data_IF_527604138346
#
_entry.id   IF_527604138346
#
_cell.length_a   1.000
_cell.length_b   1.000
_cell.length_c   1.000
_cell.angle_alpha   90.00
_cell.angle_beta   90.00
_cell.angle_gamma   90.00
#
_symmetry.space_group_name_H-M   'P 1'
#
loop_
_entity.id
_entity.type
_entity.pdbx_description
1 polymer ?
#
# COMPACT_ATOMS: atom_id res chain seq x y z
N UNK A 1 4.43 -16.76 30.56
CA UNK A 1 4.22 -16.10 29.12
C UNK A 1 3.49 -16.59 27.90
N UNK A 2 2.25 -15.63 27.14
CA UNK A 2 1.49 -16.33 25.98
C UNK A 2 2.93 -16.58 24.86
N UNK A 3 2.36 -17.54 23.94
CA UNK A 3 3.33 -18.20 22.61
C UNK A 3 3.38 -16.46 21.94
N UNK A 4 2.45 -15.51 22.15
CA UNK A 4 2.31 -14.53 21.06
C UNK A 4 3.62 -13.60 22.23
N UNK A 5 4.00 -13.43 23.29
CA UNK A 5 4.67 -12.45 24.11
C UNK A 5 6.46 -13.47 23.62
N UNK A 6 6.05 -14.85 24.01
CA UNK A 6 7.26 -15.53 23.62
C UNK A 6 8.16 -15.25 22.00
N UNK A 7 7.30 -14.79 21.31
CA UNK A 7 7.58 -14.95 19.47
C UNK A 7 8.23 -13.42 19.54
N UNK A 8 7.36 -12.84 19.90
CA UNK A 8 7.91 -11.54 19.97
C UNK A 8 9.33 -11.04 20.72
N UNK A 9 9.18 -11.56 22.38
CA UNK A 9 10.63 -11.49 22.75
C UNK A 9 11.72 -12.05 21.55
N UNK A 10 11.86 -13.60 21.23
CA UNK A 10 12.56 -13.58 20.22
C UNK A 10 13.17 -13.13 19.17
N UNK A 11 12.27 -12.19 18.00
CA UNK A 11 12.17 -11.56 17.10
C UNK A 11 12.97 -10.48 17.66
N UNK A 12 12.24 -9.61 18.79
CA UNK A 12 13.57 -8.81 19.40
C UNK A 12 15.20 -9.08 19.53
N UNK A 13 15.03 -9.96 20.11
CA UNK A 13 16.44 -10.60 20.66
C UNK A 13 17.27 -11.17 19.27
N UNK A 14 16.48 -11.82 18.35
CA UNK A 14 17.20 -12.31 16.66
C UNK A 14 17.51 -11.11 16.03
N UNK A 15 17.24 -9.98 16.07
CA UNK A 15 16.52 -9.25 15.30
C UNK A 15 17.47 -7.95 15.44
N UNK A 16 18.96 -7.71 16.52
CA UNK A 16 19.40 -6.31 17.42
C UNK A 16 19.00 -5.18 16.31
N UNK A 17 19.18 -3.88 16.92
CA UNK A 17 18.73 -2.58 16.15
C UNK A 17 17.91 -2.26 14.84
N UNK A 18 16.84 -2.96 15.05
CA UNK A 18 15.85 -2.79 13.74
C UNK A 18 14.61 -2.49 14.07
N UNK A 19 14.26 -1.34 15.40
CA UNK A 19 13.05 -1.02 15.94
C UNK A 19 11.72 -0.96 15.13
N UNK A 20 11.66 -0.90 13.79
CA UNK A 20 10.60 -0.86 13.07
C UNK A 20 10.31 -1.86 12.52
N UNK A 21 11.33 -3.52 12.32
CA UNK A 21 10.73 -4.54 12.32
C UNK A 21 10.17 -5.19 13.41
N UNK A 22 10.74 -4.83 15.03
CA UNK A 22 9.91 -4.89 16.06
C UNK A 22 8.73 -4.23 16.37
N UNK A 23 8.62 -3.43 16.02
CA UNK A 23 7.77 -2.32 16.51
C UNK A 23 6.15 -2.92 14.74
N UNK A 24 6.27 -3.74 13.75
CA UNK A 24 5.55 -4.20 12.97
C UNK A 24 5.30 -5.56 13.47
N UNK A 25 6.10 -6.32 13.71
CA UNK A 25 5.79 -7.73 14.63
C UNK A 25 4.74 -7.39 15.85
N UNK A 26 5.29 -6.65 16.73
CA UNK A 26 4.49 -6.82 17.89
C UNK A 26 2.91 -6.36 17.44
N UNK A 27 2.70 -5.22 16.42
CA UNK A 27 0.93 -4.61 16.18
C UNK A 27 0.53 -5.99 15.85
N UNK A 28 0.63 -6.50 14.38
CA UNK A 28 0.32 -7.39 13.80
C UNK A 28 0.23 -8.85 15.00
N UNK A 29 1.49 -9.30 15.92
CA UNK A 29 0.78 -10.62 16.54
C UNK A 29 0.24 -10.01 17.97
N UNK A 30 0.04 -8.55 18.20
CA UNK A 30 -1.16 -8.38 19.12
C UNK A 30 -2.22 -8.86 18.71
N UNK A 31 -2.72 -7.89 17.36
CA UNK A 31 -4.08 -8.18 17.11
C UNK A 31 -4.45 -9.61 16.41
N UNK A 32 -3.18 -10.28 16.82
CA UNK A 32 -4.46 -11.79 16.51
C UNK A 32 -3.87 -12.58 17.88
N UNK A 33 -3.51 -12.19 18.65
CA UNK A 33 -3.87 -13.11 20.09
C UNK A 33 -5.32 -13.81 20.11
N UNK A 34 -6.38 -13.36 19.82
CA UNK A 34 -7.67 -14.01 19.99
C UNK A 34 -7.47 -15.46 18.88
N UNK A 35 -7.06 -15.13 17.48
CA UNK A 35 -6.59 -16.34 16.66
C UNK A 35 -5.83 -17.54 17.15
N UNK A 36 -4.87 -16.97 17.13
CA UNK A 36 -3.55 -17.73 18.33
C UNK A 36 -3.58 -18.25 19.62
N UNK A 37 -4.55 -17.56 20.19
CA UNK A 37 -4.88 -18.81 21.64
C UNK A 37 -5.81 -19.45 21.33
N UNK A 38 -6.70 -19.30 20.61
CA UNK A 38 -7.64 -20.45 19.95
C UNK A 38 -7.31 -21.54 18.94
N UNK A 39 -5.77 -21.70 18.83
CA UNK A 39 -4.69 -22.35 18.34
C UNK A 39 -3.33 -22.82 18.54
N UNK A 40 -3.45 -22.42 19.51
CA UNK A 40 -1.69 -22.03 20.30
C UNK A 40 -1.28 -23.71 20.14
N UNK A 41 -1.78 -24.91 20.37
CA UNK A 41 -0.89 -26.08 20.41
C UNK A 41 -0.24 -26.62 19.27
N UNK A 42 -1.53 -26.55 18.08
CA UNK A 42 -1.27 -26.32 16.70
C UNK A 42 0.23 -25.91 15.96
N UNK A 43 0.24 -24.26 16.79
CA UNK A 43 0.56 -22.92 16.22
C UNK A 43 2.61 -23.43 17.08
N UNK A 44 2.14 -23.73 18.11
CA UNK A 44 3.29 -23.97 18.66
C UNK A 44 4.19 -25.25 18.11
N UNK A 45 3.47 -26.32 18.14
CA UNK A 45 4.18 -27.60 17.22
C UNK A 45 4.64 -27.45 16.19
N UNK A 46 3.94 -26.96 15.18
CA UNK A 46 4.49 -26.36 13.59
C UNK A 46 5.45 -24.82 13.65
N UNK A 47 6.02 -24.52 14.86
CA UNK A 47 6.52 -23.37 15.05
C UNK A 47 6.09 -22.43 14.08
N UNK A 48 4.76 -22.23 13.71
CA UNK A 48 4.32 -21.18 13.02
C UNK A 48 4.52 -19.37 12.64
N UNK A 49 4.13 -19.13 14.00
CA UNK A 49 4.47 -18.39 14.08
C UNK A 49 5.94 -17.59 13.55
N UNK A 50 7.14 -18.46 14.29
CA UNK A 50 8.32 -18.24 14.29
C UNK A 50 8.78 -18.50 12.79
N UNK A 51 8.44 -19.22 11.79
CA UNK A 51 8.13 -19.21 10.58
C UNK A 51 7.61 -18.14 10.19
N UNK A 52 7.17 -17.31 10.38
CA UNK A 52 5.77 -16.16 9.82
C UNK A 52 6.75 -15.48 10.23
N UNK A 53 7.19 -14.71 11.23
CA UNK A 53 7.90 -13.54 11.92
C UNK A 53 9.56 -13.25 11.03
N UNK A 54 9.95 -14.47 10.38
CA UNK A 54 11.27 -14.90 10.26
C UNK A 54 11.10 -15.04 8.71
N UNK A 55 11.53 -14.62 7.52
CA UNK A 55 11.77 -13.81 6.44
C UNK A 55 12.63 -15.20 5.76
N UNK A 56 11.49 -16.14 4.40
CA UNK A 56 12.57 -17.29 4.19
C UNK A 56 14.04 -17.14 3.52
N UNK A 57 14.11 -15.36 3.01
CA UNK A 57 15.58 -15.22 2.41
C UNK A 57 15.80 -13.62 2.75
N UNK A 58 16.98 -13.45 2.62
CA UNK A 58 17.49 -12.01 3.04
C UNK A 58 18.58 -12.00 2.06
N UNK A 59 18.35 -11.08 1.40
CA UNK A 59 19.44 -10.82 0.04
C UNK A 59 20.04 -9.43 -0.22
N UNK A 60 21.96 -9.46 0.53
CA UNK A 60 22.22 -7.96 0.10
C UNK A 60 23.33 -7.88 -0.80
N UNK A 61 22.99 -7.10 -1.27
CA UNK A 61 24.54 -7.03 -2.74
C UNK A 61 25.38 -5.51 -2.43
N UNK A 62 26.14 -5.23 -3.42
CA UNK A 62 27.10 -3.80 -3.17
C UNK A 62 26.62 -3.19 -5.02
N UNK A 63 26.18 -2.00 -5.26
CA UNK A 63 25.56 -1.45 -6.30
C UNK A 63 26.77 -0.54 -6.74
N UNK A 64 27.94 -0.64 -7.32
CA UNK A 64 28.77 -0.02 -7.99
C UNK A 64 28.13 0.77 -9.24
N UNK A 65 28.38 2.06 -9.09
CA UNK A 65 27.20 2.89 -10.33
C UNK A 65 29.04 4.08 -10.77
N UNK A 66 28.45 4.92 -11.91
CA UNK A 66 29.53 6.00 -11.86
C UNK A 66 28.44 7.18 -12.15
N UNK A 67 28.56 8.24 -11.65
CA UNK A 67 27.97 9.87 -11.81
C UNK A 67 28.43 10.43 -12.75
N UNK A 68 28.18 11.15 -13.22
CA UNK A 68 28.11 12.40 -14.13
C UNK A 68 29.76 12.88 -14.36
N UNK A 69 29.80 13.12 -13.13
CA UNK A 69 31.78 13.44 -13.00
C UNK A 69 32.93 12.61 -13.36
N UNK A 70 32.52 10.80 -13.68
CA UNK A 70 33.19 10.04 -14.12
C UNK A 70 33.78 9.32 -12.60
N UNK A 71 32.69 9.93 -11.25
CA UNK A 71 33.17 9.36 -9.90
C UNK A 71 32.67 7.97 -9.57
N UNK A 72 33.17 7.00 -9.30
CA UNK A 72 32.45 5.20 -8.81
C UNK A 72 31.82 5.89 -7.48
N UNK A 73 30.27 5.49 -7.58
CA UNK A 73 29.64 5.53 -6.20
C UNK A 73 29.45 4.04 -5.90
N UNK A 74 28.92 4.21 -4.57
CA UNK A 74 28.54 2.25 -4.05
C UNK A 74 27.35 2.50 -3.41
N UNK A 75 26.61 1.89 -3.46
CA UNK A 75 25.13 1.96 -2.88
C UNK A 75 25.02 0.15 -2.35
N UNK A 76 24.42 0.22 -1.34
CA UNK A 76 23.67 -1.06 -0.94
C UNK A 76 22.21 -1.76 -1.80
N UNK A 77 21.87 -2.68 -2.08
CA UNK A 77 21.07 -3.43 -2.70
C UNK A 77 20.56 -4.15 -1.60
N UNK A 78 18.88 -4.44 -1.56
CA UNK A 78 18.69 -5.22 -0.28
C UNK A 78 17.09 -5.52 -1.38
N UNK A 79 16.85 -7.22 -1.17
CA UNK A 79 15.40 -8.09 -0.89
C UNK A 79 15.38 -8.92 -0.39
N UNK A 80 14.27 -8.80 0.19
CA UNK A 80 13.64 -9.50 1.85
C UNK A 80 12.47 -9.98 0.70
N UNK A 81 12.99 -11.34 0.58
CA UNK A 81 11.85 -12.73 0.21
C UNK A 81 11.18 -13.35 1.56
N UNK A 82 10.13 -12.92 1.80
CA UNK A 82 9.38 -12.77 3.37
C UNK A 82 8.86 -14.20 3.57
N UNK A 83 7.51 -14.30 2.89
CA UNK A 83 7.01 -15.56 2.50
C UNK A 83 6.72 -15.61 1.14
N UNK A 84 6.29 -16.89 0.90
CA UNK A 84 6.05 -17.49 -0.50
C UNK A 84 4.54 -18.68 -0.30
N UNK A 85 4.20 -18.84 0.53
CA UNK A 85 3.06 -19.52 1.21
C UNK A 85 1.96 -19.27 0.16
N UNK A 86 1.35 -18.18 -0.25
CA UNK A 86 0.47 -17.69 -1.12
C UNK A 86 1.10 -18.29 -2.87
N UNK A 87 2.02 -17.43 -3.03
CA UNK A 87 2.48 -17.48 -4.22
C UNK A 87 3.56 -16.83 -4.52
N UNK A 88 4.36 -16.09 -5.84
CA UNK A 88 5.32 -15.59 -5.79
C UNK A 88 5.80 -14.29 -4.97
N UNK A 89 6.75 -14.20 -4.46
CA UNK A 89 7.19 -12.91 -3.43
C UNK A 89 6.65 -11.49 -4.62
N UNK A 90 6.29 -11.19 -3.79
CA UNK A 90 5.59 -9.29 -4.20
C UNK A 90 5.43 -8.69 -3.33
N UNK A 91 6.46 -7.26 -3.97
CA UNK A 91 6.43 -6.27 -3.40
C UNK A 91 7.44 -5.15 -4.13
N UNK A 92 7.35 -3.90 -3.47
CA UNK A 92 8.07 -2.17 -4.28
C UNK A 92 8.98 -2.58 -4.03
N UNK A 93 9.88 -1.80 -4.26
CA UNK A 93 11.88 -1.60 -4.47
C UNK A 93 11.33 0.28 -3.75
N UNK A 94 12.63 0.45 -2.90
CA UNK A 94 12.15 1.48 -2.14
C UNK A 94 13.71 2.17 -2.91
N UNK A 95 13.55 3.43 -2.95
CA UNK A 95 15.25 3.93 -3.72
C UNK A 95 15.42 5.43 -2.43
N UNK A 96 15.63 5.30 -1.55
CA UNK A 96 15.61 6.08 -0.51
C UNK A 96 16.75 6.56 0.87
N UNK A 97 17.68 7.36 0.43
CA UNK A 97 18.76 7.29 2.15
C UNK A 97 18.94 6.55 3.10
N UNK A 98 17.16 6.39 3.53
CA UNK A 98 17.10 5.99 5.09
C UNK A 98 16.46 4.20 4.84
N UNK A 99 17.28 4.14 3.58
CA UNK A 99 16.47 2.24 3.61
C UNK A 99 17.99 1.51 4.07
N UNK A 100 17.33 0.80 5.22
CA UNK A 100 18.40 -0.36 5.63
C UNK A 100 17.50 -1.57 6.11
N UNK A 101 18.25 -2.57 6.04
CA UNK A 101 17.83 -3.96 6.21
C UNK A 101 16.61 -4.20 7.43
N UNK A 102 16.29 -3.37 8.35
CA UNK A 102 14.92 -3.06 9.09
C UNK A 102 14.09 -2.82 7.94
N UNK A 103 14.43 -1.84 7.85
CA UNK A 103 13.46 -0.82 7.44
C UNK A 103 12.44 -2.00 5.91
N UNK A 104 13.58 -2.39 5.31
CA UNK A 104 12.63 -4.19 4.45
C UNK A 104 12.44 -4.96 4.49
N UNK A 105 12.66 -5.44 5.95
CA UNK A 105 11.76 -6.29 6.57
C UNK A 105 10.71 -6.23 7.42
N UNK A 106 10.92 -4.95 7.79
CA UNK A 106 9.53 -4.26 8.20
C UNK A 106 8.54 -4.54 7.38
N UNK A 107 8.70 -3.75 5.96
CA UNK A 107 7.85 -3.26 4.99
C UNK A 107 7.68 -4.91 4.22
N UNK A 108 8.39 -6.00 4.61
CA UNK A 108 7.95 -7.04 3.45
C UNK A 108 7.21 -8.22 4.48
N UNK A 109 7.42 -7.87 5.59
CA UNK A 109 6.42 -8.42 6.70
C UNK A 109 5.34 -7.80 6.48
N UNK A 110 4.56 -6.58 6.45
CA UNK A 110 3.24 -6.28 6.45
C UNK A 110 3.07 -6.05 5.18
N UNK A 111 3.89 -6.67 4.05
CA UNK A 111 3.34 -6.76 2.48
C UNK A 111 2.80 -8.00 2.29
N UNK A 112 3.28 -9.24 2.91
CA UNK A 112 3.00 -10.84 3.49
C UNK A 112 0.82 -10.35 3.84
N UNK A 113 0.86 -9.79 4.55
CA UNK A 113 -0.76 -9.99 5.10
C UNK A 113 -1.47 -8.77 4.25
N UNK A 114 -0.88 -7.63 3.60
CA UNK A 114 -1.90 -6.81 2.82
C UNK A 114 -1.60 -7.91 1.34
N UNK A 115 -0.99 -8.29 0.69
CA UNK A 115 -1.34 -9.20 -0.48
C UNK A 115 -2.36 -10.33 -0.25
N UNK A 116 -1.92 -11.19 0.79
CA UNK A 116 -2.88 -12.22 1.41
C UNK A 116 -4.72 -11.62 0.93
N UNK A 117 -4.64 -10.44 1.65
CA UNK A 117 -5.86 -9.85 1.62
C UNK A 117 -6.75 -9.47 -0.04
N UNK A 118 -5.71 -9.49 -0.85
CA UNK A 118 -6.67 -9.30 -2.32
C UNK A 118 -6.85 -10.99 -2.76
N UNK A 119 -6.77 -11.99 -2.09
CA UNK A 119 -7.24 -13.38 -2.75
C UNK A 119 -6.29 -13.81 -3.90
N UNK A 120 -5.53 -12.86 -4.53
CA UNK A 120 -4.67 -13.39 -5.30
C UNK A 120 -3.76 -14.06 -5.12
N UNK A 121 -2.88 -15.20 -6.11
CA UNK A 121 -1.55 -15.75 -5.64
C UNK A 121 -0.22 -15.02 -5.64
N UNK A 122 -0.05 -14.19 -4.98
CA UNK A 122 1.27 -13.40 -4.45
C UNK A 122 1.14 -13.50 -2.96
N UNK A 123 2.84 -13.80 -3.12
CA UNK A 123 3.72 -13.83 -1.64
C UNK A 123 3.86 -12.20 -0.98
N UNK A 124 4.56 -12.30 -0.21
CA UNK A 124 5.14 -10.86 0.31
C UNK A 124 6.92 -10.67 -0.23
N UNK A 125 7.48 -9.90 -0.31
CA UNK A 125 8.48 -9.52 -0.09
C UNK A 125 8.76 -8.05 -0.40
N UNK A 126 10.20 -7.37 0.00
CA UNK A 126 10.19 -6.17 -0.49
C UNK A 126 11.97 -5.78 -0.98
N UNK A 127 12.09 -5.12 -0.83
CA UNK A 127 13.31 -4.62 -1.44
C UNK A 127 13.55 -3.04 -1.73
N UNK A 128 15.23 -2.67 -2.05
CA UNK A 128 15.39 -1.04 -2.35
C UNK A 128 17.30 -1.33 -2.14
N UNK A 129 17.40 0.30 -2.11
CA UNK A 129 18.96 0.67 -1.80
C UNK A 129 18.59 2.30 -1.02
N UNK A 130 20.02 1.91 -0.24
CA UNK A 130 20.12 3.75 0.09
C UNK A 130 20.49 4.57 -0.75
N UNK A 131 20.52 4.33 -2.29
CA UNK A 131 20.43 5.51 -3.12
C UNK A 131 19.41 6.53 -3.33
N UNK A 132 19.30 7.79 -3.26
CA UNK A 132 18.90 8.73 -3.81
C UNK A 132 18.16 9.32 -5.01
N UNK A 133 17.64 9.31 -5.70
CA UNK A 133 17.16 9.62 -6.91
C UNK A 133 17.22 11.02 -7.04
N UNK A 134 16.84 11.82 -6.09
CA UNK A 134 17.20 13.35 -6.12
C UNK A 134 17.99 14.06 -6.98
N UNK A 135 17.81 14.81 -6.93
CA UNK A 135 18.68 15.69 -8.21
C UNK A 135 19.71 14.81 -8.81
N UNK A 136 19.60 13.60 -9.10
CA UNK A 136 20.71 12.75 -10.22
C UNK A 136 19.56 12.82 -11.52
N UNK A 137 20.76 13.16 -12.51
CA UNK A 137 20.14 12.76 -13.39
C UNK A 137 19.71 11.70 -14.49
N UNK A 138 19.25 11.65 -15.21
CA UNK A 138 18.60 9.95 -15.93
C UNK A 138 19.63 9.26 -16.35
N UNK A 139 20.62 9.38 -16.72
CA UNK A 139 21.85 8.89 -16.93
C UNK A 139 22.68 7.76 -15.78
N UNK A 140 22.44 8.96 -14.40
CA UNK A 140 23.29 8.33 -13.38
C UNK A 140 21.75 7.36 -13.07
N UNK A 141 20.68 7.86 -12.88
CA UNK A 141 19.25 6.65 -12.21
C UNK A 141 19.47 5.32 -13.32
N UNK A 142 19.97 5.32 -14.44
CA UNK A 142 19.85 4.21 -15.19
C UNK A 142 21.12 3.81 -15.29
N UNK A 143 22.63 4.07 -14.80
CA UNK A 143 23.47 3.77 -14.65
C UNK A 143 23.45 2.95 -13.38
N UNK A 144 22.72 3.51 -11.93
CA UNK A 144 22.50 2.95 -11.02
C UNK A 144 21.33 1.56 -11.06
N UNK A 145 20.00 1.76 -11.62
CA UNK A 145 19.35 0.94 -12.04
C UNK A 145 20.28 -0.45 -12.67
N UNK A 146 20.86 0.21 -13.82
CA UNK A 146 21.39 -1.29 -14.57
C UNK A 146 22.24 -2.19 -13.68
N UNK A 147 23.17 -1.57 -12.80
CA UNK A 147 24.41 -2.51 -11.76
C UNK A 147 23.14 -2.85 -10.61
N UNK A 148 22.05 -2.10 -10.16
CA UNK A 148 21.47 -2.96 -8.92
C UNK A 148 20.54 -4.36 -9.89
N UNK A 149 20.24 -4.22 -10.84
CA UNK A 149 19.49 -5.11 -11.97
C UNK A 149 20.67 -6.10 -11.96
N UNK A 150 21.96 -5.78 -12.26
CA UNK A 150 22.73 -6.96 -12.63
C UNK A 150 23.29 -7.67 -11.28
N UNK A 151 22.86 -7.24 -10.28
CA UNK A 151 22.72 -8.23 -8.79
C UNK A 151 21.40 -8.92 -8.58
N UNK A 152 20.70 -8.32 -8.91
CA UNK A 152 19.33 -8.27 -8.80
C UNK A 152 18.39 -10.03 -9.50
N UNK A 153 18.71 -9.85 -10.65
CA UNK A 153 18.34 -11.02 -11.41
C UNK A 153 18.28 -12.08 -11.20
N UNK A 154 19.50 -12.75 -10.79
CA UNK A 154 19.29 -14.41 -10.32
C UNK A 154 18.29 -14.86 -9.39
N UNK A 155 17.60 -13.34 -8.99
CA UNK A 155 16.59 -13.81 -7.29
C UNK A 155 15.35 -13.75 -7.94
N UNK A 156 14.93 -12.90 -9.04
CA UNK A 156 13.77 -12.60 -9.40
C UNK A 156 13.13 -13.04 -10.67
N UNK A 157 12.14 -13.59 -11.20
CA UNK A 157 11.56 -13.79 -12.39
C UNK A 157 9.82 -13.98 -11.93
N UNK A 158 9.73 -14.25 -13.17
CA UNK A 158 7.84 -13.65 -13.31
C UNK A 158 7.42 -14.78 -12.10
N UNK A 159 7.99 -16.07 -11.69
CA UNK A 159 7.25 -17.46 -11.08
C UNK A 159 7.56 -17.52 -9.41
N UNK A 160 8.79 -16.53 -9.30
CA UNK A 160 9.52 -16.92 -7.99
C UNK A 160 9.51 -15.20 -7.53
N UNK A 161 9.55 -14.02 -7.98
CA UNK A 161 9.56 -12.93 -7.41
C UNK A 161 9.57 -11.80 -7.86
N UNK A 162 8.47 -11.10 -8.06
CA UNK A 162 7.87 -9.79 -9.00
C UNK A 162 7.84 -8.47 -8.21
N UNK A 163 8.73 -7.86 -8.82
CA UNK A 163 9.02 -6.32 -7.43
C UNK A 163 8.10 -5.83 -8.58
N UNK A 164 8.10 -4.69 -7.45
CA UNK A 164 7.46 -3.17 -8.10
C UNK A 164 7.81 -1.99 -7.78
N UNK A 165 7.68 -0.76 -8.40
CA UNK A 165 7.83 0.54 -7.57
C UNK A 165 7.32 0.51 -6.48
N UNK A 166 7.68 1.71 -5.36
CA UNK A 166 7.66 2.26 -4.34
C UNK A 166 8.11 3.69 -4.28
N UNK A 167 8.27 4.70 -2.79
CA UNK A 167 9.18 5.43 -2.84
C UNK A 167 10.41 5.31 -3.68
N UNK A 168 11.01 6.65 -4.39
CA UNK A 168 12.00 6.95 -5.09
C UNK A 168 12.17 6.03 -6.56
N UNK A 169 11.13 5.18 -6.68
CA UNK A 169 10.85 3.91 -7.99
C UNK A 169 9.65 4.03 -8.63
N UNK A 170 9.30 4.58 -9.69
CA UNK A 170 8.76 5.17 -10.83
C UNK A 170 8.48 4.53 -12.22
N UNK A 171 7.70 4.69 -12.96
CA UNK A 171 7.90 4.28 -14.12
C UNK A 171 9.06 3.96 -15.16
N UNK A 172 10.15 5.15 -14.80
CA UNK A 172 10.99 5.40 -15.31
C UNK A 172 12.22 4.29 -14.87
N UNK A 173 12.34 4.10 -13.71
CA UNK A 173 12.93 3.34 -12.90
C UNK A 173 12.95 1.66 -13.39
N UNK A 174 11.42 1.65 -13.40
CA UNK A 174 10.61 0.36 -13.65
C UNK A 174 11.40 -0.31 -15.08
N UNK A 175 11.28 0.99 -16.28
CA UNK A 175 11.65 0.61 -17.51
C UNK A 175 13.39 0.50 -17.38
N UNK A 176 13.77 1.07 -16.79
CA UNK A 176 15.56 0.89 -16.42
C UNK A 176 15.92 -0.38 -15.97
N UNK A 177 15.00 -0.71 -14.98
CA UNK A 177 15.76 -2.23 -14.02
C UNK A 177 14.65 -3.29 -15.45
N UNK A 178 14.14 -3.01 -16.06
CA UNK A 178 13.51 -4.12 -16.61
C UNK A 178 14.28 -4.37 -18.10
N UNK A 179 14.91 -3.46 -18.72
CA UNK A 179 15.65 -3.20 -19.78
C UNK A 179 17.19 -4.38 -19.46
N UNK A 180 17.49 -3.86 -18.22
CA UNK A 180 18.91 -4.86 -18.20
C UNK A 180 18.54 -6.24 -17.57
N UNK A 181 17.29 -6.55 -16.42
CA UNK A 181 16.72 -7.66 -16.86
C UNK A 181 16.91 -8.50 -18.09
N UNK A 182 15.93 -7.78 -19.45
CA UNK A 182 16.02 -8.82 -19.90
C UNK A 182 17.14 -8.68 -21.06
N UNK A 183 18.13 -7.54 -20.74
CA UNK A 183 19.47 -7.88 -21.26
C UNK A 183 20.17 -8.78 -20.90
N UNK A 184 20.07 -9.19 -19.68
CA UNK A 184 20.71 -10.21 -19.36
C UNK A 184 20.14 -11.52 -19.15
N UNK A 185 18.91 -12.09 -19.03
CA UNK A 185 18.33 -13.10 -19.09
C UNK A 185 17.86 -13.35 -20.78
N UNK A 186 17.98 -12.55 -21.90
CA UNK A 186 17.68 -13.24 -23.29
C UNK A 186 16.33 -13.08 -23.79
N UNK A 187 15.42 -12.95 -22.71
CA UNK A 187 14.14 -13.70 -22.59
C UNK A 187 12.91 -12.46 -22.36
N UNK A 188 12.22 -12.72 -23.10
CA UNK A 188 11.02 -11.73 -22.11
C UNK A 188 9.98 -12.52 -21.57
N UNK A 189 9.81 -11.94 -19.98
CA UNK A 189 9.14 -12.77 -18.79
C UNK A 189 8.34 -11.48 -18.33
N UNK A 190 7.41 -11.89 -17.77
CA UNK A 190 6.38 -11.29 -16.67
C UNK A 190 7.07 -10.73 -15.08
N UNK A 191 8.08 -10.45 -15.38
CA UNK A 191 9.23 -10.01 -14.19
C UNK A 191 8.70 -8.47 -14.13
N UNK A 192 8.60 -7.98 -12.94
CA UNK A 192 8.69 -6.67 -12.76
C UNK A 192 6.63 -6.14 -12.83
N UNK A 193 6.33 -5.28 -12.03
CA UNK A 193 5.12 -4.59 -12.81
C UNK A 193 5.00 -3.31 -12.19
N UNK A 194 4.23 -2.60 -12.73
CA UNK A 194 4.49 -0.95 -12.82
C UNK A 194 4.91 -0.62 -14.49
N UNK A 195 5.24 -1.40 -15.05
CA UNK A 195 5.70 -1.51 -16.83
C UNK A 195 5.00 -0.57 -17.26
N UNK A 196 5.64 0.23 -18.45
CA UNK A 196 5.08 0.74 -19.46
C UNK A 196 4.05 -0.11 -20.46
N UNK A 197 2.96 0.32 -21.13
CA UNK A 197 1.99 -0.37 -21.90
C UNK A 197 2.20 -0.51 -23.02
N UNK A 198 3.65 -0.37 -23.80
CA UNK A 198 4.34 -0.91 -24.69
C UNK A 198 4.85 -2.25 -24.41
N UNK A 199 5.12 -2.50 -23.02
CA UNK A 199 6.17 -3.74 -22.66
C UNK A 199 5.86 -4.56 -21.34
N UNK A 200 3.60 -4.28 -21.57
CA UNK A 200 3.70 -5.38 -20.43
C UNK A 200 3.31 -4.85 -19.46
N UNK A 201 2.78 -3.44 -19.51
CA UNK A 201 1.96 -2.41 -18.16
C UNK A 201 0.67 -2.82 -18.65
N UNK A 202 0.11 -2.65 -17.74
CA UNK A 202 -1.84 -3.05 -17.55
C UNK A 202 -2.16 -1.59 -17.42
N UNK A 203 -3.52 -1.44 -17.81
CA UNK A 203 -4.76 -0.44 -18.16
C UNK A 203 -4.88 -0.22 -16.33
N UNK A 204 -5.23 0.61 -15.90
CA UNK A 204 -5.92 1.23 -14.75
C UNK A 204 -4.85 1.02 -13.49
N UNK A 205 -3.89 0.78 -13.82
CA UNK A 205 -2.41 0.76 -12.38
C UNK A 205 -2.40 2.13 -12.07
N UNK A 206 -2.77 3.05 -12.67
CA UNK A 206 -2.32 4.56 -11.89
C UNK A 206 -3.89 4.90 -11.14
N UNK A 207 -5.03 4.68 -11.64
CA UNK A 207 -5.87 4.98 -10.80
C UNK A 207 -6.55 3.78 -9.61
N UNK A 208 -5.98 2.86 -9.66
CA UNK A 208 -6.26 1.48 -9.18
C UNK A 208 -6.02 1.96 -7.33
N UNK A 209 -5.66 2.31 -6.82
CA UNK A 209 -5.33 2.57 -5.47
C UNK A 209 -6.78 3.37 -5.22
N UNK A 210 -6.85 4.62 -5.56
CA UNK A 210 -7.65 5.97 -5.05
C UNK A 210 -9.04 4.73 -5.72
N UNK A 211 -9.35 4.08 -6.95
CA UNK A 211 -10.48 3.87 -7.68
C UNK A 211 -11.00 2.47 -5.94
N UNK A 212 -10.10 1.34 -6.18
CA UNK A 212 -10.01 0.36 -4.89
C UNK A 212 -10.25 1.08 -3.28
N UNK A 213 -9.93 2.49 -3.29
CA UNK A 213 -10.87 3.30 -1.95
C UNK A 213 -12.04 3.35 -2.31
N UNK A 214 -12.55 3.58 -3.23
CA UNK A 214 -14.11 3.92 -3.40
C UNK A 214 -14.76 2.46 -3.50
N UNK A 215 -14.48 1.92 -4.03
CA UNK A 215 -15.26 0.21 -4.17
C UNK A 215 -15.04 0.06 -2.70
N UNK A 216 -14.15 -0.35 -1.26
CA UNK A 216 -13.79 -0.44 -0.76
C UNK A 216 -14.88 0.15 0.31
N UNK A 217 -14.92 1.27 0.25
CA UNK A 217 -15.84 2.60 1.24
C UNK A 217 -17.00 2.60 0.53
N UNK A 218 -17.63 1.95 -0.30
CA UNK A 218 -18.82 1.50 -0.65
C UNK A 218 -19.26 0.56 -0.48
N UNK A 219 -18.52 -0.91 -0.49
CA UNK A 219 -19.16 -1.44 -0.09
C UNK A 219 -19.56 -1.84 1.44
N UNK A 220 -18.54 -1.23 2.51
CA UNK A 220 -18.33 -0.84 4.15
C UNK A 220 -19.69 -0.20 3.88
N UNK A 221 -19.89 1.07 3.84
CA UNK A 221 -21.13 2.12 3.69
C UNK A 221 -22.59 0.83 3.72
N UNK A 222 -22.63 0.44 2.01
CA UNK A 222 -24.09 -0.93 1.43
C UNK A 222 -24.03 -1.95 2.95
N UNK A 223 -22.44 -2.63 3.66
CA UNK A 223 -23.52 -3.48 4.53
C UNK A 223 -23.42 -2.79 5.65
N UNK A 224 -23.12 -1.63 5.72
CA UNK A 224 -24.06 -1.03 7.23
C UNK A 224 -25.52 -0.15 7.21
N UNK A 225 -26.12 -0.90 5.52
CA UNK A 225 -26.98 0.14 5.30
C UNK A 225 -27.34 1.54 4.67
N UNK A 226 -25.71 1.70 4.34
CA UNK A 226 -25.79 3.04 3.85
C UNK A 226 -25.24 3.62 2.64
N UNK A 227 -26.02 4.43 1.75
CA UNK A 227 -25.43 4.87 0.41
C UNK A 227 -24.51 5.62 0.66
N UNK A 228 -23.54 5.54 -0.62
CA UNK A 228 -22.41 6.35 -0.65
C UNK A 228 -23.08 7.37 -1.85
N UNK A 229 -23.91 7.35 -2.31
CA UNK A 229 -24.37 8.41 -3.42
C UNK A 229 -24.98 9.59 -2.53
N UNK A 230 -24.93 10.95 -2.74
CA UNK A 230 -25.05 11.89 -2.11
C UNK A 230 -24.34 12.39 -0.81
N UNK A 231 -22.99 11.70 -0.25
CA UNK A 231 -22.68 11.88 0.71
C UNK A 231 -21.54 13.13 0.27
N UNK A 232 -20.57 13.74 0.99
CA UNK A 232 -19.39 14.81 0.69
C UNK A 232 -18.46 13.83 1.57
N UNK A 233 -17.43 14.04 0.83
CA UNK A 233 -15.95 13.42 1.57
C UNK A 233 -14.93 14.27 1.73
N UNK A 234 -14.21 14.62 2.48
CA UNK A 234 -13.05 15.31 2.89
C UNK A 234 -11.93 14.39 2.08
N UNK A 235 -11.11 14.48 1.47
CA UNK A 235 -10.19 13.86 0.38
C UNK A 235 -8.65 14.52 0.97
N UNK A 236 -7.54 14.33 1.95
CA UNK A 236 -6.65 14.78 1.72
C UNK A 236 -5.20 14.27 0.71
N UNK A 237 -4.47 14.61 0.74
CA UNK A 237 -3.56 14.83 -1.01
C UNK A 237 -3.97 15.36 -1.88
N UNK A 238 -2.99 15.53 -3.14
CA UNK A 238 -3.45 15.77 -4.25
C UNK A 238 -2.18 15.21 -5.50
N UNK A 239 -1.72 14.15 -5.12
CA UNK A 239 -0.78 12.78 -5.61
C UNK A 239 -2.13 11.80 -6.72
N UNK A 240 -1.69 10.78 -6.77
CA UNK A 240 -2.54 10.04 -7.59
C UNK A 240 -3.50 9.44 -7.11
N UNK A 241 -3.41 8.95 -5.79
CA UNK A 241 -4.49 8.44 -4.90
C UNK A 241 -5.46 8.97 -4.43
N UNK A 242 -5.30 10.31 -4.55
CA UNK A 242 -6.34 11.75 -3.83
C UNK A 242 -6.81 12.03 -5.41
N UNK A 243 -6.08 11.94 -6.63
CA UNK A 243 -7.16 12.64 -7.36
C UNK A 243 -7.69 11.32 -8.10
N UNK A 244 -6.98 10.21 -7.95
CA UNK A 244 -8.44 8.79 -8.50
C UNK A 244 -9.21 8.65 -7.42
N UNK A 245 -9.07 8.73 -6.20
CA UNK A 245 -10.18 9.04 -4.80
C UNK A 245 -11.25 9.98 -5.94
N UNK A 246 -10.94 11.19 -6.03
CA UNK A 246 -11.56 12.16 -6.46
C UNK A 246 -12.88 11.28 -7.46
N UNK A 247 -12.00 11.44 -8.60
CA UNK A 247 -12.72 10.57 -9.56
C UNK A 247 -13.67 9.85 -9.32
N UNK A 248 -13.69 8.68 -8.82
CA UNK A 248 -14.26 7.25 -8.88
C UNK A 248 -15.17 7.66 -7.40
N UNK A 249 -14.72 8.87 -6.67
CA UNK A 249 -16.02 9.09 -6.01
C UNK A 249 -17.13 10.45 -6.71
N UNK A 250 -16.88 10.79 -7.39
CA UNK A 250 -17.70 11.34 -8.61
C UNK A 250 -18.78 10.57 -8.78
N UNK A 251 -17.52 9.76 -9.82
CA UNK A 251 -18.37 8.40 -10.43
C UNK A 251 -19.80 7.53 -9.85
N UNK A 252 -19.18 7.47 -8.79
CA UNK A 252 -19.90 7.00 -7.48
C UNK A 252 -21.22 7.37 -6.33
N UNK A 253 -21.39 8.73 -7.38
CA UNK A 253 -22.33 10.07 -6.95
C UNK A 253 -22.00 10.69 -5.87
N UNK A 254 -20.80 11.17 -4.64
CA UNK A 254 -20.34 11.27 -3.29
C UNK A 254 -19.99 12.50 -4.40
N UNK A 255 -19.46 13.36 -3.20
CA UNK A 255 -19.10 14.84 -3.59
C UNK A 255 -17.82 15.24 -2.74
N UNK A 256 -16.57 14.74 -3.06
CA UNK A 256 -15.28 15.66 -2.60
C UNK A 256 -15.16 16.79 -2.57
N UNK A 257 -14.85 17.44 -1.21
CA UNK A 257 -15.23 19.04 -1.40
C UNK A 257 -13.90 19.55 -0.40
N UNK A 258 -12.68 18.79 -0.24
CA UNK A 258 -11.04 18.94 -0.64
C UNK A 258 -10.06 18.23 -1.17
N UNK A 259 -8.96 19.32 -1.38
CA UNK A 259 -7.61 18.28 -1.33
C UNK A 259 -6.48 18.98 -1.15
N UNK A 260 -5.27 18.67 -0.36
CA UNK A 260 -4.09 19.23 0.03
C UNK A 260 -3.15 18.86 -0.33
N UNK A 261 -2.06 19.90 0.11
CA UNK A 261 -0.52 19.52 -0.56
C UNK A 261 0.40 20.01 0.61
N UNK A 262 1.57 19.62 0.46
CA UNK A 262 2.51 20.09 1.54
C UNK A 262 2.43 21.78 1.88
N UNK A 263 1.78 22.15 1.23
CA UNK A 263 1.62 23.99 1.77
C UNK A 263 0.30 24.05 2.04
N UNK A 264 -0.75 23.62 2.14
CA UNK A 264 -1.85 23.85 2.19
C UNK A 264 -3.13 23.16 1.67
N UNK A 265 -4.64 23.57 1.83
CA UNK A 265 -5.70 22.56 1.24
C UNK A 265 -6.50 23.63 1.11
N UNK A 266 -7.31 22.88 0.13
CA UNK A 266 -8.86 23.33 -0.85
C UNK A 266 -9.94 23.06 0.08
N UNK A 267 -10.68 24.03 -0.01
CA UNK A 267 -12.18 23.72 0.36
C UNK A 267 -13.52 24.04 -0.91
N UNK A 268 -13.79 23.43 -1.70
CA UNK A 268 -14.63 23.99 -2.76
C UNK A 268 -15.91 23.14 -2.17
N UNK A 269 -16.82 23.84 -1.34
CA UNK A 269 -18.63 23.42 -1.24
C UNK A 269 -18.73 22.47 -2.51
N UNK A 270 -19.07 23.11 -3.74
CA UNK A 270 -19.94 23.00 -4.54
C UNK A 270 -19.18 21.64 -5.36
N UNK A 271 -18.02 21.15 -4.63
CA UNK A 271 -17.10 19.86 -5.23
C UNK A 271 -15.90 20.30 -5.94
N UNK A 272 -14.72 19.58 -5.47
CA UNK A 272 -13.65 19.74 -6.16
C UNK A 272 -13.82 19.80 -7.76
N UNK A 273 -13.09 20.52 -8.55
CA UNK A 273 -13.41 20.18 -9.79
C UNK A 273 -11.75 19.96 -10.08
N UNK A 274 -12.39 18.39 -10.94
CA UNK A 274 -11.14 17.21 -10.83
C UNK A 274 -10.41 17.83 -11.96
N UNK A 275 -10.54 18.47 -12.88
CA UNK A 275 -9.68 19.49 -14.58
C UNK A 275 -8.87 20.20 -13.90
N UNK A 276 -9.48 20.86 -13.15
CA UNK A 276 -8.60 22.15 -12.54
C UNK A 276 -7.97 21.10 -11.72
N UNK A 277 -7.86 20.59 -10.79
CA UNK A 277 -6.74 19.81 -10.03
C UNK A 277 -5.79 19.11 -11.13
N UNK A 278 -6.36 18.46 -11.74
CA UNK A 278 -5.48 17.47 -12.78
C UNK A 278 -4.47 18.40 -13.30
N UNK A 279 -5.06 19.88 -14.00
CA UNK A 279 -4.19 20.76 -14.77
C UNK A 279 -2.85 21.21 -13.33
N UNK A 280 -3.67 21.53 -12.50
CA UNK A 280 -2.34 22.02 -11.52
C UNK A 280 -1.36 20.82 -11.44
N UNK A 281 -1.55 19.87 -10.59
CA UNK A 281 -0.85 19.02 -10.01
C UNK A 281 0.03 17.98 -11.30
N UNK A 282 -0.75 18.04 -12.44
CA UNK A 282 -0.35 16.80 -13.33
C UNK A 282 0.45 17.41 -14.20
N UNK A 283 -0.12 18.73 -14.84
CA UNK A 283 0.25 19.16 -16.15
C UNK A 283 1.42 20.23 -15.43
N UNK A 284 1.17 21.70 -14.65
CA UNK A 284 1.78 22.86 -14.21
C UNK A 284 2.67 22.06 -12.80
N UNK A 285 2.65 20.92 -12.25
CA UNK A 285 3.06 20.71 -11.18
C UNK A 285 3.39 21.78 -10.05
N UNK A 286 2.06 22.51 -9.89
CA UNK A 286 2.07 23.50 -9.16
C UNK A 286 1.50 23.34 -8.03
N UNK A 287 1.56 24.60 -6.57
CA UNK A 287 0.90 23.92 -5.60
C UNK A 287 -0.61 24.72 -5.65
N UNK A 288 -1.29 23.70 -4.62
CA UNK A 288 -2.76 24.26 -4.66
C UNK A 288 -3.33 25.67 -4.31
N UNK A 289 -2.27 26.29 -3.74
CA UNK A 289 -2.80 28.21 -3.73
C UNK A 289 -3.08 28.53 -5.27
N UNK A 290 -3.21 28.30 -6.26
CA UNK A 290 -3.17 28.07 -7.73
C UNK A 290 -4.44 27.70 -7.62
N UNK A 291 -5.29 27.08 -6.96
CA UNK A 291 -6.72 26.70 -7.37
C UNK A 291 -8.01 27.64 -7.74
N UNK A 292 -7.59 28.28 -6.72
CA UNK A 292 -8.83 29.56 -6.63
C UNK A 292 -8.87 30.30 -7.53
N UNK A 293 -7.39 30.29 -8.44
CA UNK A 293 -7.61 31.22 -9.98
C UNK A 293 -8.43 30.40 -11.05
N UNK A 294 -9.01 29.30 -10.72
CA UNK A 294 -9.73 28.48 -11.25
C UNK A 294 -11.33 28.41 -10.87
N UNK A 295 -11.73 28.03 -9.65
CA UNK A 295 -12.90 28.73 -8.90
C UNK A 295 -12.49 29.64 -7.41
N UNK A 296 -13.00 30.49 -8.06
CA UNK A 296 -12.91 31.49 -7.26
C UNK A 296 -14.14 31.71 -5.68
N UNK A 297 -14.83 30.51 -5.77
CA UNK A 297 -16.13 30.06 -4.51
C UNK A 297 -14.72 29.53 -3.90
N UNK A 298 -14.28 29.17 -4.31
CA UNK A 298 -13.22 27.97 -2.89
C UNK A 298 -12.01 28.87 -2.42
N UNK A 299 -11.81 27.73 -1.62
CA UNK A 299 -11.13 28.68 0.01
C UNK A 299 -9.72 27.92 -0.37
N UNK A 300 -8.70 28.75 0.29
CA UNK A 300 -7.11 28.09 0.15
C UNK A 300 -6.60 28.21 1.71
N UNK A 301 -6.54 27.34 2.43
CA UNK A 301 -5.91 27.73 3.69
C UNK A 301 -4.64 27.43 3.88
N UNK A 302 -3.86 28.21 4.52
CA UNK A 302 -2.10 27.60 4.40
C UNK A 302 -1.77 26.55 5.73
N UNK A 303 -0.73 25.30 5.90
CA UNK A 303 -0.86 24.85 6.89
C UNK A 303 -2.04 23.55 6.53
N UNK A 304 -1.92 22.98 8.27
CA UNK A 304 -3.22 22.17 7.93
C UNK A 304 -4.38 22.39 8.93
N UNK A 305 -4.69 21.28 8.82
CA UNK A 305 -6.54 21.86 8.76
C UNK A 305 -8.01 21.27 8.24
N UNK A 306 -7.23 20.53 7.46
CA UNK A 306 -8.67 19.85 6.51
C UNK A 306 -9.77 19.06 7.30
N UNK A 307 -9.50 18.04 8.00
CA UNK A 307 -9.74 17.29 9.08
C UNK A 307 -11.14 18.30 9.93
N UNK A 308 -11.19 19.42 9.87
CA UNK A 308 -11.66 20.01 10.41
C UNK A 308 -13.18 20.88 9.67
N UNK A 309 -13.18 20.56 8.32
CA UNK A 309 -14.20 20.51 7.25
C UNK A 309 -15.45 19.39 7.60
N UNK A 310 -16.82 20.22 7.76
CA UNK A 310 -17.63 19.32 7.91
C UNK A 310 -17.92 17.92 6.75
N UNK A 311 -17.95 17.04 6.83
CA UNK A 311 -18.13 16.08 5.66
C UNK A 311 -18.67 14.44 6.53
N UNK A 312 -19.62 14.10 5.29
CA UNK A 312 -19.87 12.79 6.16
C UNK A 312 -18.68 11.32 5.95
N UNK A 313 -17.65 11.53 5.16
CA UNK A 313 -16.40 10.47 4.80
C UNK A 313 -15.66 11.36 4.99
N UNK A 314 -14.50 10.66 5.51
CA UNK A 314 -12.90 11.30 5.26
C UNK A 314 -12.00 9.96 4.46
N UNK A 315 -11.35 10.63 3.58
CA UNK A 315 -10.36 9.70 2.64
C UNK A 315 -8.95 10.60 2.98
N UNK A 316 -8.30 9.85 3.79
CA UNK A 316 -6.56 10.18 4.40
C UNK A 316 -6.11 9.45 2.96
N UNK A 317 -5.43 10.57 2.09
CA UNK A 317 -5.09 10.11 1.13
C UNK A 317 -3.64 10.34 0.27
N UNK A 318 -3.09 11.43 1.53
CA UNK A 318 -1.60 12.03 1.57
C UNK A 318 -0.43 11.23 2.29
N UNK A 319 -0.16 10.93 3.60
CA UNK A 319 0.86 10.94 4.22
C UNK A 319 0.85 10.09 5.51
N UNK A 320 1.87 9.49 6.02
CA UNK A 320 1.58 8.89 7.41
C UNK A 320 1.79 9.69 8.28
N UNK A 321 0.45 9.39 9.52
CA UNK A 321 0.08 10.22 10.73
C UNK A 321 -0.41 11.41 10.04
N UNK A 322 -0.71 11.74 9.37
CA UNK A 322 -1.55 12.78 8.55
C UNK A 322 -2.88 13.48 9.75
N UNK A 323 -3.55 12.36 10.31
CA UNK A 323 -4.85 12.17 11.07
C UNK A 323 -4.15 11.97 12.62
N UNK A 324 -4.19 13.04 13.37
CA UNK A 324 -4.08 12.91 14.38
C UNK A 324 -5.20 12.70 15.57
N UNK A 325 -4.93 12.76 16.61
CA UNK A 325 -6.17 12.34 17.96
C UNK A 325 -7.20 13.90 18.10
N UNK A 326 -6.57 14.90 17.78
CA UNK A 326 -7.36 16.07 17.73
C UNK A 326 -7.87 16.24 16.75
N UNK A 327 -7.17 15.71 15.44
CA UNK A 327 -8.54 15.91 14.10
C UNK A 327 -9.20 15.18 14.13
N UNK A 328 -9.18 13.65 14.49
CA UNK A 328 -10.42 12.23 15.11
C UNK A 328 -11.45 13.09 15.87
N UNK A 329 -11.10 13.79 16.86
CA UNK A 329 -11.88 14.60 18.02
C UNK A 329 -12.93 15.40 16.65
N UNK A 330 -12.66 16.12 15.83
CA UNK A 330 -12.96 17.37 14.90
C UNK A 330 -13.92 16.81 14.00
N UNK A 331 -13.05 15.14 13.39
CA UNK A 331 -14.37 14.52 12.52
C UNK A 331 -15.71 14.07 13.24
N UNK A 332 -14.90 13.61 14.70
CA UNK A 332 -16.54 13.00 15.31
C UNK A 332 -17.09 14.21 15.68
N UNK A 333 -17.10 15.38 15.99
CA UNK A 333 -17.87 16.48 16.38
C UNK A 333 -18.44 17.20 15.23
N UNK A 334 -17.98 16.88 13.79
CA UNK A 334 -18.26 16.86 13.05
C UNK A 334 -19.73 16.17 11.86
N UNK A 335 -19.71 15.08 13.08
CA UNK A 335 -20.40 14.00 12.46
C UNK A 335 -20.29 13.09 11.59
N UNK A 336 -18.84 12.72 11.06
CA UNK A 336 -18.11 11.77 10.29
C UNK A 336 -18.84 10.47 10.39
N UNK A 337 -19.23 9.90 9.49
CA UNK A 337 -19.63 8.13 9.76
C UNK A 337 -18.56 7.38 9.14
N UNK A 338 -17.89 8.00 8.31
CA UNK A 338 -16.96 6.75 8.40
C UNK A 338 -15.26 7.59 7.94
N UNK A 339 -14.62 6.52 7.70
CA UNK A 339 -13.01 6.97 7.37
C UNK A 339 -12.45 5.52 7.05
N UNK A 340 -12.07 6.02 5.60
CA UNK A 340 -10.74 4.96 4.70
C UNK A 340 -9.56 5.13 4.35
N UNK A 341 -8.85 4.38 4.76
CA UNK A 341 -7.42 4.96 4.30
C UNK A 341 -6.93 4.59 3.23
N UNK A 342 -6.83 5.60 2.26
CA UNK A 342 -5.95 5.67 0.78
C UNK A 342 -4.31 5.83 0.99
N UNK A 343 -3.95 6.53 1.82
CA UNK A 343 -2.42 6.08 2.11
C UNK A 343 -1.89 5.00 3.24
N UNK A 344 -0.93 4.59 3.59
CA UNK A 344 -0.20 3.51 4.48
C UNK A 344 -0.09 4.85 5.61
N UNK A 345 -0.86 4.06 6.74
CA UNK A 345 -0.59 4.50 8.36
C UNK A 345 -1.32 5.92 8.35
N UNK A 346 -2.51 6.64 7.40
CA UNK A 346 -2.44 7.85 7.59
C UNK A 346 -2.67 8.49 8.99
N UNK A 347 -3.70 7.46 9.73
CA UNK A 347 -4.44 7.35 10.86
C UNK A 347 -3.27 7.32 11.81
N UNK A 348 -2.91 8.26 13.23
CA UNK A 348 -2.85 7.42 14.47
C UNK A 348 -3.07 6.29 15.20
N UNK A 349 -2.69 5.56 15.68
CA UNK A 349 -3.70 4.73 16.74
C UNK A 349 -4.29 5.26 17.75
N UNK A 350 -3.80 6.21 18.34
CA UNK A 350 -4.73 6.86 19.15
C UNK A 350 -5.93 7.39 18.48
N UNK A 351 -6.07 7.85 17.25
CA UNK A 351 -6.69 8.45 16.76
C UNK A 351 -8.30 7.19 16.03
N UNK A 352 -7.41 6.33 15.41
CA UNK A 352 -7.76 4.85 15.50
C UNK A 352 -8.81 4.40 16.32
N UNK A 353 -8.17 4.33 17.47
CA UNK A 353 -9.06 3.49 18.54
C UNK A 353 -10.40 4.94 19.35
N UNK A 354 -10.25 5.96 18.95
CA UNK A 354 -11.25 6.75 18.93
C UNK A 354 -12.20 7.18 17.94
N UNK A 355 -11.91 7.11 16.87
CA UNK A 355 -12.75 6.73 15.86
C UNK A 355 -13.44 5.85 16.10
N UNK A 356 -12.84 4.29 16.07
CA UNK A 356 -14.12 2.95 16.83
C UNK A 356 -14.72 3.33 17.63
N UNK A 357 -14.13 3.76 18.61
CA UNK A 357 -15.05 3.67 20.32
C UNK A 357 -15.76 5.22 19.96
N UNK A 358 -16.12 5.92 19.03
CA UNK A 358 -17.55 6.87 18.35
C UNK A 358 -18.21 6.67 17.78
N UNK A 359 -17.99 4.95 17.58
CA UNK A 359 -18.92 4.48 16.33
C UNK A 359 -18.61 4.77 14.94
N UNK A 360 -17.90 5.26 14.67
CA UNK A 360 -17.33 5.88 13.32
C UNK A 360 -16.85 3.99 12.48
N UNK A 361 -17.57 4.23 10.95
CA UNK A 361 -16.91 2.95 10.05
C UNK A 361 -15.32 3.07 9.68
N UNK A 362 -14.72 1.96 10.41
CA UNK A 362 -13.10 2.56 10.09
C UNK A 362 -12.43 1.08 9.42
N UNK A 363 -11.87 1.55 8.04
CA UNK A 363 -10.83 0.69 7.19
C UNK A 363 -9.59 1.37 7.13
N UNK A 364 -8.94 -0.21 7.42
CA UNK A 364 -7.25 0.48 7.51
C UNK A 364 -6.68 0.45 6.33
N UNK A 365 -5.52 1.34 6.12
CA UNK A 365 -4.82 1.16 4.55
C UNK A 365 -4.63 -0.20 4.07
N UNK A 366 -3.70 -1.25 4.74
CA UNK A 366 -3.78 -2.40 4.13
C UNK A 366 -4.85 -2.94 3.46
N UNK A 367 -6.15 -2.91 3.85
CA UNK A 367 -6.91 -2.97 2.98
C UNK A 367 -7.66 -2.44 2.43
N UNK A 368 -7.88 -0.90 2.16
CA UNK A 368 -8.48 -0.10 1.62
C UNK A 368 -7.76 0.35 0.39
N UNK A 369 -6.40 0.62 0.66
CA UNK A 369 -5.57 0.41 -0.78
C UNK A 369 -5.28 0.07 -1.15
N UNK A 370 -5.54 -1.48 -1.10
CA UNK A 370 -5.18 -2.78 -1.58
C UNK A 370 -5.29 -2.82 -3.61
N UNK A 371 -6.14 -1.85 -3.50
CA UNK A 371 -6.66 -1.98 -4.88
C UNK A 371 -4.78 -1.76 -6.13
N UNK A 372 -3.75 -1.03 -5.71
CA UNK A 372 -2.35 -0.94 -6.19
C UNK A 372 -1.42 -2.12 -6.32
N UNK A 373 -2.25 -3.29 -5.56
CA UNK A 373 -1.05 -4.34 -5.70
C UNK A 373 -1.72 -5.17 -6.31
N UNK A 374 -3.52 -5.16 -6.40
CA UNK A 374 -4.20 -5.82 -6.92
C UNK A 374 -4.35 -5.72 -8.23
N UNK A 375 -3.75 -4.85 -8.94
CA UNK A 375 -3.88 -4.14 -10.71
C UNK A 375 -2.42 -4.64 -10.60
N UNK A 376 -1.47 -4.76 -9.82
CA UNK A 376 -0.27 -5.65 -9.92
C UNK A 376 -0.09 -6.98 -10.35
N UNK A 377 -0.62 -7.45 -9.62
CA UNK A 377 -1.16 -9.09 -9.55
C UNK A 377 -2.01 -8.97 -10.74
N UNK A 378 -2.86 -8.12 -11.53
CA UNK A 378 -3.68 -8.60 -12.46
C UNK A 378 -2.74 -8.05 -14.10
N UNK A 379 -1.65 -7.36 -13.81
CA UNK A 379 -0.28 -7.15 -14.71
C UNK A 379 0.06 -8.68 -15.20
N UNK A 380 0.45 -9.12 -14.01
CA UNK A 380 1.11 -10.39 -13.62
C UNK A 380 0.19 -11.56 -14.56
N UNK A 381 -1.24 -11.47 -14.60
CA UNK A 381 -2.33 -12.39 -14.89
C UNK A 381 -2.42 -12.13 -16.83
N UNK A 382 -2.07 -10.88 -17.18
CA UNK A 382 -2.18 -10.62 -18.58
C UNK A 382 -0.66 -10.90 -18.87
N UNK A 383 0.11 -10.58 -18.19
CA UNK A 383 1.61 -11.38 -18.51
C UNK A 383 1.78 -12.86 -18.99
N UNK A 384 1.56 -12.85 -18.03
CA UNK A 384 1.76 -14.81 -18.34
C UNK A 384 0.29 -15.00 -19.81
N UNK A 385 -0.86 -14.96 -19.70
CA UNK A 385 -1.24 -15.28 -20.86
C UNK A 385 -0.95 -13.94 -22.08
N UNK A 386 0.25 -13.38 -21.70
CA UNK A 386 0.26 -12.21 -22.88
C UNK A 386 -0.59 -11.78 -23.97
N UNK A 387 -1.17 -10.82 -23.03
CA UNK A 387 -2.60 -10.72 -23.14
C UNK A 387 -2.79 -9.25 -22.74
N UNK A 388 -3.60 -8.34 -23.12
CA UNK A 388 -3.59 -6.95 -22.80
C UNK A 388 -5.13 -6.91 -22.82
N UNK A 389 -5.68 -6.28 -21.26
CA UNK A 389 -6.81 -6.64 -21.04
C UNK A 389 -7.36 -4.90 -21.21
N UNK A 390 -8.73 -4.53 -21.72
CA UNK A 390 -9.64 -3.02 -21.73
C UNK A 390 -9.20 -2.38 -20.11
N UNK A 391 -9.64 -1.32 -19.91
CA UNK A 391 -9.77 -0.71 -18.92
C UNK A 391 -10.43 -1.20 -17.92
N UNK A 392 -12.05 -1.24 -19.02
CA UNK A 392 -12.93 -1.59 -18.07
C UNK A 392 -13.02 -3.15 -17.71
N UNK A 393 -11.99 -4.27 -17.84
CA UNK A 393 -11.79 -5.29 -17.57
C UNK A 393 -11.01 -5.48 -16.62
N UNK A 394 -9.95 -4.64 -16.16
CA UNK A 394 -9.20 -4.98 -15.57
C UNK A 394 -9.83 -3.79 -14.11
N UNK A 395 -10.69 -3.03 -13.98
CA UNK A 395 -11.32 -1.94 -13.28
C UNK A 395 -12.39 -2.99 -12.81
N UNK A 396 -13.22 -3.52 -13.05
CA UNK A 396 -13.96 -4.79 -13.14
C UNK A 396 -13.43 -6.03 -12.69
N UNK A 397 -12.16 -6.09 -12.57
CA UNK A 397 -11.85 -7.81 -11.92
C UNK A 397 -11.39 -6.60 -10.25
N UNK A 398 -10.54 -5.11 -10.70
CA UNK A 398 -10.57 -4.74 -9.29
C UNK A 398 -11.38 -3.84 -8.19
N UNK A 399 -12.81 -4.03 -9.14
CA UNK A 399 -13.84 -4.04 -8.14
C UNK A 399 -14.31 -4.93 -7.45
N UNK A 400 -14.28 -5.68 -8.04
CA UNK A 400 -14.55 -7.49 -7.14
C UNK A 400 -13.48 -8.11 -6.39
N UNK A 401 -12.49 -7.25 -6.41
CA UNK A 401 -11.55 -7.77 -5.55
C UNK A 401 -11.54 -6.93 -4.30
N UNK A 402 -11.54 -5.39 -4.73
CA UNK A 402 -11.53 -4.74 -3.32
C UNK A 402 -13.32 -5.18 -2.31
N UNK A 403 -14.59 -5.46 -2.91
CA UNK A 403 -15.58 -6.00 -2.67
C UNK A 403 -15.19 -7.24 -1.76
N UNK A 404 -14.51 -8.47 -2.25
CA UNK A 404 -14.25 -9.52 -1.95
C UNK A 404 -12.93 -9.54 -0.87
N UNK A 405 -12.57 -8.54 -0.55
CA UNK A 405 -11.90 -8.07 0.72
C UNK A 405 -12.76 -7.59 1.47
N UNK A 406 -13.32 -6.42 1.52
CA UNK A 406 -14.18 -6.39 2.40
C UNK A 406 -15.02 -7.39 3.24
N UNK A 407 -15.79 -8.20 2.62
CA UNK A 407 -16.78 -9.68 2.96
C UNK A 407 -15.48 -10.30 3.49
N UNK A 408 -14.56 -10.81 2.76
CA UNK A 408 -13.16 -11.64 3.67
C UNK A 408 -12.90 -10.81 5.42
N UNK A 409 -12.46 -9.37 5.52
CA UNK A 409 -12.44 -9.04 6.93
C UNK A 409 -13.37 -8.31 7.59
N UNK A 410 -14.31 -8.35 7.43
CA UNK A 410 -15.58 -8.81 7.89
C UNK A 410 -16.39 -9.97 8.54
N UNK A 411 -16.26 -11.43 7.64
CA UNK A 411 -16.15 -12.67 8.27
C UNK A 411 -15.54 -12.71 9.19
N UNK A 412 -14.13 -12.19 9.18
CA UNK A 412 -13.06 -12.53 10.08
C UNK A 412 -13.11 -11.51 10.75
N UNK A 413 -13.78 -10.52 11.48
CA UNK A 413 -13.79 -9.89 12.65
C UNK A 413 -15.13 -10.14 13.19
N UNK A 414 -16.16 -10.82 12.36
CA UNK A 414 -17.51 -11.79 13.10
C UNK A 414 -17.09 -12.75 13.76
N UNK A 415 -16.26 -13.74 12.86
CA UNK A 415 -16.40 -15.01 13.42
C UNK A 415 -15.61 -15.15 14.84
N UNK A 416 -14.36 -14.53 15.35
CA UNK A 416 -13.79 -14.13 16.34
C UNK A 416 -14.46 -12.79 17.48
N UNK A 417 -16.02 -12.52 16.95
CA UNK A 417 -16.46 -11.61 18.04
C UNK A 417 -15.93 -10.17 18.09
N UNK A 418 -15.60 -9.51 16.98
CA UNK A 418 -15.02 -8.48 16.91
C UNK A 418 -16.12 -7.76 15.45
N UNK A 419 -16.93 -8.42 15.60
CA UNK A 419 -17.54 -7.51 14.52
C UNK A 419 -17.97 -6.00 14.53
N UNK A 420 -17.67 -5.34 13.65
CA UNK A 420 -17.44 -3.93 12.83
C UNK A 420 -15.77 -3.22 13.12
N UNK A 421 -15.27 -4.66 13.74
CA UNK A 421 -13.95 -4.05 14.15
C UNK A 421 -12.82 -4.38 12.94
N UNK A 422 -12.97 -3.66 11.20
CA UNK A 422 -12.22 -3.96 10.47
C UNK A 422 -10.50 -3.90 10.30
N UNK A 423 -10.48 -3.58 11.57
CA UNK A 423 -8.83 -3.10 11.68
C UNK A 423 -8.09 -4.97 12.32
N UNK A 424 -9.42 -5.09 12.83
CA UNK A 424 -9.10 -6.50 13.18
C UNK A 424 -9.07 -7.46 12.38
N UNK A 425 -10.55 -7.80 11.90
CA UNK A 425 -10.90 -8.73 11.22
C UNK A 425 -10.09 -8.14 9.57
N UNK A 426 -9.07 -7.36 9.24
CA UNK A 426 -7.74 -7.08 7.88
C UNK A 426 -6.92 -8.01 8.49
N UNK A 427 -6.47 -7.92 9.65
CA UNK A 427 -5.37 -8.52 10.34
C UNK A 427 -5.43 -10.05 10.33
N UNK A 428 -6.66 -10.64 10.96
CA UNK A 428 -7.36 -12.09 10.96
C UNK A 428 -7.37 -12.34 9.86
N UNK A 429 -8.26 -11.65 8.55
CA UNK A 429 -8.02 -12.57 7.46
C UNK A 429 -7.01 -12.61 6.58
N UNK A 430 -6.05 -11.64 6.48
CA UNK A 430 -4.61 -12.15 6.24
C UNK A 430 -3.78 -12.94 6.67
N UNK A 431 -3.81 -13.10 8.09
CA UNK A 431 -3.26 -14.57 8.92
C UNK A 431 -4.04 -15.65 8.42
N UNK A 432 -5.01 -15.58 9.08
CA UNK A 432 -5.40 -17.16 8.14
C UNK A 432 -5.11 -17.62 7.05
N UNK A 433 -5.19 -16.87 6.03
CA UNK A 433 -4.96 -17.49 4.49
C UNK A 433 -3.71 -17.91 4.58
N UNK A 434 -2.55 -16.89 5.02
CA UNK A 434 -1.05 -17.37 4.85
C UNK A 434 -0.89 -18.77 5.51
N UNK A 435 -1.36 -18.55 7.20
CA UNK A 435 -1.43 -19.65 7.98
C UNK A 435 -2.22 -21.47 7.39
N UNK A 436 -3.09 -21.21 6.71
CA UNK A 436 -3.54 -22.04 6.02
C UNK A 436 -2.85 -22.88 4.64
N UNK A 437 -2.03 -21.86 3.94
CA UNK A 437 -1.05 -22.42 3.33
C UNK A 437 -0.09 -23.16 3.75
N UNK A 438 0.89 -21.93 4.39
CA UNK A 438 1.76 -22.44 5.29
C UNK A 438 1.32 -23.86 5.89
N UNK A 439 0.49 -24.76 6.73
CA UNK A 439 0.27 -25.39 7.39
C UNK A 439 -0.25 -26.83 6.49
N UNK A 440 -0.93 -26.69 5.11
CA UNK A 440 -1.01 -27.30 3.84
C UNK A 440 0.10 -28.25 3.41
N UNK A 441 0.97 -26.90 2.55
CA UNK A 441 2.33 -26.99 2.43
C UNK A 441 3.19 -28.06 3.21
N UNK A 442 3.27 -27.90 4.80
CA UNK A 442 3.98 -28.59 5.38
C UNK A 442 4.87 -27.79 6.09
N UNK A 443 6.05 -28.09 6.31
CA UNK A 443 7.55 -27.56 7.21
C UNK A 443 8.60 -27.84 5.76
N UNK A 444 8.80 -26.54 4.92
CA UNK A 444 9.51 -26.26 4.23
C UNK A 444 10.01 -24.75 4.15
#
# INVERSE_FOLDING_TARGET
MSYVDEVIAQVVEKNPVQPEFHQAVKEVLESLRVVVEANEEEFRKNALLERLTNPERQIMFRVPWVDDKGQVQVNTGFRVQFNSAIGPYKGGLRFHPSVNLGIIKFLGFEQVFKNSLTGLPIGGGKGGSDFDPKGKSDREIMAFCQSFMTELYRHIGADTDVPAGDIGVGGREIGYLYGQYKRIRGVYEGVLTGKGLTYGGSLARKEATGYGLLYMTREMLKENGIELAGKTAIVSGAGNVAIYAIEKAYQLGAKPVTATDSTGWIYDPEGVDLEALKEIKEVKRARLSEYTKYRPNAEYHEGKGVWSVKADIALPCATQNELQLEDAKALVANGVIAVCEGANMPTTLEATQYLQENGVLFVPGKAANAGGVATSALEMSQNSERLSWTFEEVDAKLQQIMINIFHNLDDAAKKYGKAGNYVVGANIAGFEKVVDAMTAQGIV
#
